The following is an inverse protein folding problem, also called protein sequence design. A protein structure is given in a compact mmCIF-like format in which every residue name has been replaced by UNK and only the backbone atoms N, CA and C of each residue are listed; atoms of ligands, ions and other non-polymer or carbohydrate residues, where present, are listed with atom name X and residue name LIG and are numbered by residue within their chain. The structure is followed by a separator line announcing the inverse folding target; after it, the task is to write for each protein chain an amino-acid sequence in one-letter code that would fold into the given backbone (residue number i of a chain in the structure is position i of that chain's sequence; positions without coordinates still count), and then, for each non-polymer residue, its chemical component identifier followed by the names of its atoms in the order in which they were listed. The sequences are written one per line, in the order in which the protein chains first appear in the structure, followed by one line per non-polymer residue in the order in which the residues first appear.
data_IF_497496852286
#
_entry.id   IF_497496852286
#
_cell.length_a   1.000
_cell.length_b   1.000
_cell.length_c   1.000
_cell.angle_alpha   90.00
_cell.angle_beta   90.00
_cell.angle_gamma   90.00
#
_symmetry.space_group_name_H-M   'P 1'
#
loop_
_entity.id
_entity.type
_entity.pdbx_description
1 polymer ?
#
# COMPACT_ATOMS: atom_id res chain seq x y z
N UNK A 1 22.11 -14.80 -24.15
CA UNK A 1 21.96 -14.07 -23.17
C UNK A 1 21.00 -12.90 -23.20
N UNK A 2 21.30 -12.53 -24.31
CA UNK A 2 20.59 -10.82 -24.96
C UNK A 2 18.81 -11.33 -24.92
N UNK A 3 18.48 -12.33 -25.57
CA UNK A 3 17.08 -12.86 -25.81
C UNK A 3 16.29 -12.71 -24.36
N UNK A 4 16.69 -13.36 -22.90
CA UNK A 4 16.42 -13.38 -21.69
C UNK A 4 15.97 -12.34 -21.21
N UNK A 5 16.75 -11.01 -21.25
CA UNK A 5 16.62 -10.23 -20.93
C UNK A 5 15.57 -8.77 -21.61
N UNK A 6 15.59 -9.06 -22.64
CA UNK A 6 14.21 -8.48 -23.57
C UNK A 6 13.31 -9.12 -23.29
N UNK A 7 13.25 -10.25 -22.82
CA UNK A 7 11.70 -10.91 -22.20
C UNK A 7 11.16 -10.16 -20.87
N UNK A 8 12.05 -10.05 -20.67
CA UNK A 8 12.20 -9.74 -18.99
C UNK A 8 11.33 -8.35 -19.16
N UNK A 9 12.15 -7.34 -19.67
CA UNK A 9 11.69 -5.72 -20.10
C UNK A 9 9.99 -5.70 -20.25
N UNK A 10 10.10 -6.35 -21.38
CA UNK A 10 8.12 -6.58 -21.60
C UNK A 10 7.16 -7.13 -21.16
N UNK A 11 7.41 -8.16 -20.23
CA UNK A 11 6.64 -8.53 -19.22
C UNK A 11 6.67 -7.68 -17.64
N UNK A 12 7.60 -6.69 -17.34
CA UNK A 12 7.40 -5.86 -16.58
C UNK A 12 6.83 -4.84 -16.94
N UNK A 13 7.16 -4.14 -17.89
CA UNK A 13 6.03 -2.87 -18.66
C UNK A 13 4.65 -3.71 -18.69
N UNK A 14 4.15 -5.11 -19.57
CA UNK A 14 2.68 -5.43 -18.77
C UNK A 14 2.38 -5.19 -17.36
N UNK A 15 2.40 -5.98 -16.93
CA UNK A 15 2.06 -5.99 -15.49
C UNK A 15 2.29 -4.20 -15.21
N UNK A 16 2.91 -3.89 -15.12
CA UNK A 16 2.71 -1.82 -14.91
C UNK A 16 1.75 -1.05 -15.14
N UNK A 17 1.33 -1.45 -16.29
CA UNK A 17 0.02 -0.91 -17.18
C UNK A 17 -1.10 -1.64 -16.86
N UNK A 18 -1.24 -2.57 -15.98
CA UNK A 18 -2.41 -3.28 -15.43
C UNK A 18 -2.82 -2.89 -13.90
N UNK A 19 -1.43 -2.68 -12.92
CA UNK A 19 -1.23 -1.77 -11.75
C UNK A 19 -2.49 -1.05 -11.24
N UNK A 20 -2.51 -0.04 -11.64
CA UNK A 20 -3.21 1.13 -11.10
C UNK A 20 -4.58 0.62 -11.17
N UNK A 21 -5.13 0.18 -12.73
CA UNK A 21 -6.41 -0.39 -12.18
C UNK A 21 -6.90 -1.42 -11.63
N UNK A 22 -6.29 -2.37 -11.34
CA UNK A 22 -6.51 -3.50 -10.45
C UNK A 22 -6.47 -3.16 -8.96
N UNK A 23 -5.45 -2.33 -8.66
CA UNK A 23 -5.60 -1.69 -7.03
C UNK A 23 -7.14 -0.64 -7.19
N UNK A 24 -6.99 0.09 -8.25
CA UNK A 24 -8.18 0.74 -8.12
C UNK A 24 -9.49 -0.28 -8.05
N UNK A 25 -9.68 -0.92 -8.78
CA UNK A 25 -10.77 -2.61 -8.84
C UNK A 25 -10.69 -2.89 -7.41
N UNK A 26 -9.90 -2.92 -6.89
CA UNK A 26 -9.39 -3.65 -5.18
C UNK A 26 -10.50 -2.77 -4.11
N UNK A 27 -10.11 -1.44 -4.30
CA UNK A 27 -10.72 -0.38 -3.69
C UNK A 27 -12.21 -0.10 -3.67
N UNK A 28 -12.45 0.04 -5.01
CA UNK A 28 -14.25 -0.22 -5.71
C UNK A 28 -14.63 -1.51 -5.10
N UNK A 29 -14.24 -3.37 -5.01
CA UNK A 29 -14.67 -4.04 -3.95
C UNK A 29 -14.88 -3.74 -2.73
N UNK A 30 -14.03 -3.41 -2.24
CA UNK A 30 -14.03 -3.06 -0.97
C UNK A 30 -15.23 -2.04 -0.50
N UNK A 31 -15.12 -0.65 -1.11
CA UNK A 31 -16.51 -0.15 -0.64
C UNK A 31 -17.82 -0.59 -1.47
N UNK A 32 -17.85 -1.02 -2.21
CA UNK A 32 -19.06 -1.77 -2.24
C UNK A 32 -19.45 -2.78 -1.76
N UNK A 33 -18.75 -3.85 -1.27
CA UNK A 33 -18.69 -4.47 0.37
C UNK A 33 -19.06 -4.15 1.38
N UNK A 34 -18.26 -3.17 1.79
CA UNK A 34 -18.50 -2.05 3.02
C UNK A 34 -20.14 -1.59 2.91
N UNK A 35 -20.40 -1.08 1.72
CA UNK A 35 -21.79 -0.16 1.63
C UNK A 35 -22.68 -1.38 1.82
N UNK A 36 -22.85 -2.45 1.28
CA UNK A 36 -23.44 -3.89 1.08
C UNK A 36 -23.98 -4.77 2.52
N UNK A 37 -22.79 -4.65 3.45
CA UNK A 37 -22.97 -4.77 4.91
C UNK A 37 -23.40 -4.17 5.94
N UNK A 38 -22.96 -2.78 5.45
CA UNK A 38 -24.07 -0.87 6.20
C UNK A 38 -25.17 -1.76 5.69
N UNK A 39 -26.08 -1.91 4.64
CA UNK A 39 -27.34 -1.81 4.47
C UNK A 39 -27.74 -2.77 4.61
N UNK A 40 -27.15 -4.33 4.98
CA UNK A 40 -27.64 -5.53 5.47
C UNK A 40 -27.62 -5.42 7.50
N UNK A 41 -26.86 -4.63 8.14
CA UNK A 41 -26.71 -4.40 9.52
C UNK A 41 -28.19 -3.43 9.72
N UNK A 42 -28.36 -2.26 9.07
CA UNK A 42 -29.07 -1.62 8.87
C UNK A 42 -30.81 -1.93 8.72
N UNK A 43 -30.93 -3.26 7.26
CA UNK A 43 -31.86 -3.71 7.14
C UNK A 43 -32.39 -5.08 8.42
N UNK A 44 -31.42 -5.71 9.26
CA UNK A 44 -31.14 -6.19 10.47
C UNK A 44 -31.64 -5.70 11.64
N UNK A 45 -31.37 -4.25 11.79
CA UNK A 45 -31.69 -3.52 13.05
C UNK A 45 -32.93 -2.84 12.86
N UNK A 46 -33.27 -2.66 11.61
CA UNK A 46 -34.72 -1.76 11.89
C UNK A 46 -35.74 -2.92 11.22
N UNK A 47 -35.71 -3.93 11.32
CA UNK A 47 -37.22 -4.42 10.32
C UNK A 47 -37.88 -4.54 11.81
N UNK A 48 -39.08 -4.02 11.28
CA UNK A 48 -40.07 -3.50 11.70
C UNK A 48 -40.66 -4.78 12.43
N UNK A 49 -41.43 -4.87 13.82
CA UNK A 49 -41.82 -5.82 14.50
C UNK A 49 -41.06 -7.62 14.85
N UNK A 50 -39.64 -6.97 14.32
CA UNK A 50 -39.03 -8.39 14.60
C UNK A 50 -38.37 -8.26 16.12
N UNK A 51 -38.29 -9.46 16.66
CA UNK A 51 -37.69 -9.48 17.81
C UNK A 51 -36.47 -9.41 18.42
N UNK A 52 -35.68 -9.09 19.02
CA UNK A 52 -34.30 -8.77 19.34
C UNK A 52 -33.54 -10.21 18.96
N UNK A 53 -33.91 -11.58 18.72
CA UNK A 53 -33.51 -12.54 18.40
C UNK A 53 -33.55 -12.99 17.03
N UNK A 54 -34.82 -12.35 16.36
CA UNK A 54 -34.96 -12.36 14.98
C UNK A 54 -33.76 -11.41 14.25
N UNK A 55 -33.85 -10.36 15.02
CA UNK A 55 -32.87 -8.97 14.28
C UNK A 55 -31.15 -9.71 14.45
N UNK A 56 -31.05 -10.21 15.56
CA UNK A 56 -29.95 -11.15 15.75
C UNK A 56 -29.37 -12.30 14.88
N UNK A 57 -30.41 -13.23 14.33
CA UNK A 57 -30.38 -13.81 13.04
C UNK A 57 -30.40 -13.35 12.06
N UNK A 58 -31.27 -12.19 11.74
CA UNK A 58 -30.81 -11.49 10.42
C UNK A 58 -29.42 -10.83 10.10
N UNK A 59 -28.48 -10.23 11.46
CA UNK A 59 -27.15 -10.20 10.78
C UNK A 59 -26.52 -11.25 10.10
N UNK A 60 -26.37 -12.94 10.48
CA UNK A 60 -26.57 -13.89 9.76
C UNK A 60 -26.69 -13.39 8.34
N UNK A 61 -27.75 -13.70 8.09
CA UNK A 61 -28.33 -13.29 6.25
C UNK A 61 -28.14 -12.73 5.55
N UNK A 62 -27.68 -11.29 6.31
CA UNK A 62 -27.90 -10.20 5.48
C UNK A 62 -26.35 -9.65 5.53
N UNK A 63 -25.09 -10.11 6.53
CA UNK A 63 -23.94 -9.89 6.46
C UNK A 63 -23.01 -10.97 6.25
N UNK A 64 -23.20 -12.00 6.55
CA UNK A 64 -22.57 -13.32 6.24
C UNK A 64 -23.03 -14.18 4.95
N UNK A 65 -22.48 -13.63 3.77
CA UNK A 65 -22.90 -14.30 2.55
C UNK A 65 -21.83 -14.72 2.02
N UNK A 66 -21.64 -15.81 1.61
CA UNK A 66 -20.46 -16.31 0.83
C UNK A 66 -20.12 -15.07 -0.15
N UNK A 67 -21.00 -14.53 -1.20
CA UNK A 67 -20.67 -13.41 -1.82
C UNK A 67 -19.51 -12.10 -0.92
N UNK A 68 -20.06 -11.56 0.34
CA UNK A 68 -18.85 -11.07 1.02
C UNK A 68 -17.89 -11.35 1.42
N UNK A 69 -17.62 -12.72 1.66
CA UNK A 69 -16.59 -13.45 1.81
C UNK A 69 -15.72 -13.51 1.03
N UNK A 70 -16.16 -13.69 -0.71
CA UNK A 70 -15.44 -14.20 -1.67
C UNK A 70 -14.77 -12.50 -2.16
N UNK A 71 -15.85 -11.71 -2.08
CA UNK A 71 -15.49 -10.08 -2.78
C UNK A 71 -14.17 -9.80 -2.09
N UNK A 72 -14.39 -10.40 -0.29
CA UNK A 72 -13.16 -9.69 0.63
C UNK A 72 -12.31 -10.38 0.02
N UNK A 73 -11.89 -11.47 -0.33
CA UNK A 73 -10.85 -12.62 -0.48
C UNK A 73 -10.59 -12.47 -2.09
N UNK A 74 -10.99 -12.13 -2.55
CA UNK A 74 -10.74 -11.75 -4.31
C UNK A 74 -9.55 -9.97 -3.97
N UNK A 75 -10.25 -9.12 -3.31
CA UNK A 75 -9.74 -7.85 -3.13
C UNK A 75 -8.30 -7.79 -2.08
N UNK A 76 -8.27 -8.75 -1.76
CA UNK A 76 -6.84 -9.34 -0.76
C UNK A 76 -6.02 -9.45 -2.01
N UNK A 77 -7.03 -10.73 -2.36
CA UNK A 77 -5.80 -11.30 -3.30
C UNK A 77 -5.17 -10.88 -4.95
N UNK A 78 -6.23 -9.62 -5.13
CA UNK A 78 -5.69 -8.70 -6.18
C UNK A 78 -4.26 -7.75 -5.69
N UNK A 79 -4.39 -7.50 -4.76
CA UNK A 79 -3.69 -6.71 -3.80
C UNK A 79 -2.09 -7.54 -3.72
N UNK A 80 -2.61 -8.76 -3.23
CA UNK A 80 -0.80 -9.75 -2.60
C UNK A 80 -0.61 -10.36 -4.07
N UNK A 81 -1.03 -10.73 -5.49
CA UNK A 81 -1.01 -11.23 -6.33
C UNK A 81 -0.38 -10.20 -7.02
N UNK A 82 -0.33 -8.70 -6.97
CA UNK A 82 0.22 -7.75 -7.60
C UNK A 82 1.64 -7.82 -7.08
N UNK A 83 1.73 -7.69 -5.80
CA UNK A 83 2.90 -7.48 -4.81
C UNK A 83 4.05 -8.29 -4.86
N UNK A 84 3.72 -9.72 -5.16
CA UNK A 84 5.13 -10.90 -5.18
C UNK A 84 6.22 -10.74 -6.04
N UNK A 85 6.04 -10.29 -7.11
CA UNK A 85 6.75 -9.88 -8.36
C UNK A 85 7.73 -8.59 -8.29
N UNK A 86 7.06 -7.48 -7.73
CA UNK A 86 7.37 -6.24 -8.23
C UNK A 86 7.64 -4.99 -7.19
N UNK A 87 8.96 -4.12 -6.82
CA UNK A 87 8.97 -3.65 -5.62
C UNK A 87 7.27 -2.59 -5.77
N UNK A 88 6.92 -2.10 -5.04
CA UNK A 88 5.87 -1.10 -4.94
C UNK A 88 6.54 0.72 -5.15
N UNK A 89 5.64 1.00 -6.01
CA UNK A 89 6.02 2.81 -5.67
C UNK A 89 5.21 3.39 -4.74
N UNK A 90 5.53 4.64 -4.33
CA UNK A 90 5.08 5.01 -2.90
C UNK A 90 3.56 5.27 -3.45
N UNK A 91 2.90 5.36 -4.32
CA UNK A 91 0.86 5.54 -4.24
C UNK A 91 0.75 4.44 -4.41
N UNK A 92 1.08 2.99 -4.90
CA UNK A 92 0.97 1.88 -5.06
C UNK A 92 0.81 0.94 -3.46
N UNK A 93 2.32 1.75 -2.40
CA UNK A 93 2.09 1.32 -1.46
C UNK A 93 1.53 1.47 -0.71
N UNK A 94 0.58 3.03 -1.02
CA UNK A 94 -0.22 3.30 -0.05
C UNK A 94 -1.74 2.99 -0.06
N UNK A 95 -2.04 2.93 -1.55
CA UNK A 95 -3.49 1.77 -1.78
C UNK A 95 -3.48 0.73 -1.31
N UNK A 96 -2.04 -0.01 -1.36
CA UNK A 96 -2.33 -1.50 -0.88
C UNK A 96 -2.60 -1.13 0.43
N UNK A 97 -2.26 -0.47 1.72
CA UNK A 97 -2.19 -0.73 2.61
C UNK A 97 -3.67 -0.21 3.04
N UNK A 98 -4.49 0.98 2.33
CA UNK A 98 -5.90 1.11 2.65
C UNK A 98 -6.51 -0.26 2.13
N UNK A 99 -6.53 -1.08 1.02
CA UNK A 99 -7.08 -2.26 0.73
C UNK A 99 -7.25 -3.28 2.16
N UNK A 100 -5.42 -3.49 2.55
CA UNK A 100 -5.27 -4.15 3.31
C UNK A 100 -6.26 -4.11 4.46
N UNK A 101 -6.37 -1.99 5.18
CA UNK A 101 -6.85 -1.98 5.85
C UNK A 101 -8.13 -2.24 6.52
N UNK A 102 -8.66 -2.07 4.95
CA UNK A 102 -10.12 -2.28 4.56
C UNK A 102 -10.56 -3.86 4.96
N UNK A 103 -9.64 -4.55 4.01
CA UNK A 103 -10.54 -6.06 4.73
C UNK A 103 -10.14 -6.64 5.81
N UNK A 104 -9.47 -6.35 6.80
CA UNK A 104 -9.06 -6.48 8.73
C UNK A 104 -10.32 -5.93 9.00
N UNK A 105 -10.92 -4.70 8.94
CA UNK A 105 -11.71 -3.81 9.25
C UNK A 105 -13.23 -4.78 8.58
N UNK A 106 -13.56 -5.09 7.18
CA UNK A 106 -14.54 -5.87 6.54
C UNK A 106 -14.77 -7.31 7.15
N UNK A 107 -13.47 -7.83 7.30
CA UNK A 107 -13.32 -9.12 8.04
C UNK A 107 -13.81 -9.37 9.42
N UNK A 108 -13.26 -8.60 10.04
CA UNK A 108 -13.57 -8.67 11.42
C UNK A 108 -15.18 -8.06 11.52
N UNK A 109 -16.00 -7.50 11.07
CA UNK A 109 -16.95 -7.22 11.07
C UNK A 109 -17.74 -8.35 10.21
N UNK A 110 -18.12 -9.21 9.25
CA UNK A 110 -18.29 -10.27 8.78
C UNK A 110 -18.14 -11.40 10.12
N UNK A 111 -16.69 -11.62 10.41
CA UNK A 111 -16.67 -12.33 11.95
C UNK A 111 -17.48 -12.41 13.24
N UNK A 112 -17.63 -11.12 13.39
CA UNK A 112 -18.37 -10.54 14.67
C UNK A 112 -19.55 -10.72 14.31
N UNK A 113 -20.22 -10.52 13.12
CA UNK A 113 -21.77 -11.04 12.68
C UNK A 113 -22.04 -12.06 12.83
N UNK A 114 -21.06 -13.35 12.30
CA UNK A 114 -21.27 -14.70 12.35
C UNK A 114 -22.03 -15.04 13.98
N UNK A 115 -20.68 -14.78 14.75
CA UNK A 115 -20.65 -15.01 16.04
C UNK A 115 -22.20 -14.42 16.52
N UNK A 116 -22.83 -13.72 16.43
CA UNK A 116 -24.10 -12.89 17.07
C UNK A 116 -24.82 -13.40 16.15
N UNK A 117 -24.50 -13.41 14.83
CA UNK A 117 -26.00 -14.30 14.49
C UNK A 117 -26.11 -15.74 14.85
N UNK A 118 -25.30 -16.64 15.39
CA UNK A 118 -25.52 -17.78 15.77
C UNK A 118 -26.23 -17.91 17.07
N UNK A 119 -25.67 -16.53 18.24
CA UNK A 119 -26.63 -16.83 19.19
C UNK A 119 -28.31 -15.84 19.25
N UNK A 120 -28.08 -15.59 17.94
CA UNK A 120 -29.36 -15.14 17.75
C UNK A 120 -30.45 -16.14 16.79
N UNK A 121 -29.81 -17.03 16.01
CA UNK A 121 -30.35 -18.32 15.62
C UNK A 121 -30.57 -19.48 16.81
N UNK A 122 -30.01 -19.27 17.88
CA UNK A 122 -30.24 -20.55 19.46
C UNK A 122 -31.32 -20.05 20.02
N UNK A 123 -31.46 -18.69 19.92
CA UNK A 123 -32.90 -17.79 20.75
C UNK A 123 -33.99 -17.68 20.02
N UNK A 124 -33.77 -17.88 18.41
CA UNK A 124 -35.15 -17.55 17.60
C UNK A 124 -35.90 -19.20 17.63
N UNK A 125 -36.83 -19.28 18.20
CA UNK A 125 -37.87 -19.77 18.51
C UNK A 125 -39.12 -19.22 17.96
N UNK A 126 -39.51 -18.44 17.08
CA UNK A 126 -40.78 -17.67 17.38
C UNK A 126 -41.41 -18.39 15.92
N UNK A 127 -42.52 -18.87 16.81
CA UNK A 127 -43.80 -19.79 15.48
C UNK A 127 -43.90 -19.58 14.04
N UNK A 128 -43.50 -18.18 13.78
CA UNK A 128 -43.88 -17.71 12.31
C UNK A 128 -42.81 -17.36 11.43
N UNK A 129 -41.40 -17.36 12.38
CA UNK A 129 -40.16 -17.28 11.44
C UNK A 129 -39.46 -17.91 12.14
N UNK A 130 -39.30 -18.53 13.36
CA UNK A 130 -39.01 -19.32 14.21
C UNK A 130 -37.65 -20.83 13.13
N UNK A 131 -36.43 -20.82 13.35
CA UNK A 131 -35.82 -22.03 12.95
C UNK A 131 -36.11 -23.29 13.19
N UNK A 132 -36.38 -24.26 12.79
CA UNK A 132 -36.71 -25.67 13.20
C UNK A 132 -35.00 -25.58 13.42
N UNK A 133 -34.61 -27.24 14.36
CA UNK A 133 -33.43 -27.33 14.74
C UNK A 133 -32.29 -27.81 13.45
N UNK A 134 -32.87 -28.86 12.65
CA UNK A 134 -31.97 -28.85 11.15
C UNK A 134 -31.88 -27.22 10.84
N UNK A 135 -32.38 -26.36 10.42
CA UNK A 135 -31.96 -25.01 10.24
C UNK A 135 -31.42 -24.26 10.81
N UNK A 136 -31.52 -24.57 11.72
CA UNK A 136 -30.45 -23.55 13.21
C UNK A 136 -28.99 -23.95 12.78
N UNK A 137 -28.99 -25.52 12.92
CA UNK A 137 -27.38 -26.31 12.86
C UNK A 137 -27.23 -25.88 11.26
N UNK A 138 -28.12 -25.82 10.31
CA UNK A 138 -27.30 -25.35 8.78
C UNK A 138 -26.72 -23.89 8.84
N UNK A 139 -27.39 -23.05 9.75
CA UNK A 139 -27.15 -21.96 9.02
C UNK A 139 -26.19 -21.45 10.35
N UNK A 140 -25.80 -22.23 11.34
CA UNK A 140 -24.84 -22.10 12.21
C UNK A 140 -23.47 -22.22 11.43
N UNK A 141 -23.64 -23.91 11.14
CA UNK A 141 -22.42 -24.06 10.23
C UNK A 141 -22.18 -22.93 9.20
N UNK A 142 -23.09 -22.65 8.43
CA UNK A 142 -22.94 -21.67 7.28
C UNK A 142 -22.04 -20.17 8.19
N UNK A 143 -22.85 -19.54 9.01
CA UNK A 143 -22.26 -18.50 8.96
C UNK A 143 -20.66 -18.79 10.17
N UNK A 144 -20.45 -19.80 10.64
CA UNK A 144 -19.49 -19.84 11.44
C UNK A 144 -18.54 -20.13 10.59
N UNK A 145 -18.72 -21.33 9.37
CA UNK A 145 -17.68 -21.32 8.10
C UNK A 145 -17.09 -19.93 7.50
N UNK A 146 -18.41 -19.02 6.91
CA UNK A 146 -18.22 -17.75 6.44
C UNK A 146 -17.52 -16.82 7.60
N UNK A 147 -17.46 -16.81 8.30
CA UNK A 147 -16.83 -16.00 9.65
C UNK A 147 -15.32 -16.53 9.91
N UNK A 148 -15.36 -17.77 10.05
CA UNK A 148 -13.91 -18.04 10.15
C UNK A 148 -13.16 -17.93 8.74
N UNK A 149 -13.63 -18.64 7.16
CA UNK A 149 -12.97 -17.83 5.81
C UNK A 149 -12.47 -16.07 6.17
N UNK A 150 -13.57 -15.35 6.81
CA UNK A 150 -13.34 -13.94 6.94
C UNK A 150 -12.22 -13.35 7.92
N UNK A 151 -12.06 -14.16 8.59
CA UNK A 151 -11.07 -14.13 9.86
C UNK A 151 -9.86 -14.44 9.31
N UNK A 152 -9.65 -15.36 8.44
CA UNK A 152 -8.58 -16.11 8.38
C UNK A 152 -8.20 -14.64 6.82
N UNK A 153 -8.97 -14.35 6.05
CA UNK A 153 -8.37 -13.58 5.43
C UNK A 153 -8.21 -12.25 5.74
N UNK A 154 -8.61 -11.65 6.82
CA UNK A 154 -8.55 -10.58 7.73
C UNK A 154 -6.71 -10.62 8.30
N UNK A 155 -6.54 -11.79 8.94
CA UNK A 155 -5.36 -12.61 9.37
C UNK A 155 -4.47 -12.06 8.49
N UNK A 156 -4.68 -12.51 7.18
CA UNK A 156 -3.90 -12.70 6.47
C UNK A 156 -3.29 -11.36 5.62
N UNK A 157 -4.47 -10.38 5.73
CA UNK A 157 -4.26 -9.14 5.36
C UNK A 157 -3.38 -7.93 6.87
N UNK A 158 -3.34 -8.71 8.07
CA UNK A 158 -3.05 -7.67 8.79
C UNK A 158 -1.55 -8.45 8.87
N UNK A 159 -1.01 -9.80 8.33
CA UNK A 159 0.42 -10.74 8.14
C UNK A 159 1.06 -9.92 7.26
N UNK A 160 0.22 -9.62 6.26
CA UNK A 160 0.95 -8.68 4.48
C UNK A 160 0.95 -7.53 4.62
N UNK A 161 0.79 -6.48 6.03
CA UNK A 161 1.41 -5.17 5.88
C UNK A 161 2.63 -5.27 6.90
N UNK A 162 3.22 -6.08 7.24
CA UNK A 162 4.33 -5.99 7.99
C UNK A 162 5.58 -6.62 6.68
N UNK A 163 5.08 -7.18 6.06
CA UNK A 163 6.04 -7.38 4.61
C UNK A 163 5.65 -6.47 3.43
N UNK A 164 5.29 -5.17 3.92
CA UNK A 164 5.24 -4.07 3.14
C UNK A 164 6.50 -3.62 3.43
N UNK A 165 7.18 -2.61 2.43
CA UNK A 165 8.55 -2.41 2.41
C UNK A 165 8.25 -0.97 3.21
N UNK A 166 8.69 -0.70 4.75
CA UNK A 166 8.59 0.75 5.20
C UNK A 166 9.13 1.64 4.17
N UNK A 167 8.65 2.62 3.97
CA UNK A 167 9.03 4.05 3.25
C UNK A 167 9.92 3.75 3.32
N UNK A 168 10.73 3.82 2.61
CA UNK A 168 12.46 4.05 2.77
C UNK A 168 12.32 5.87 3.34
N UNK A 169 12.49 6.15 3.96
CA UNK A 169 12.77 7.61 4.74
C UNK A 169 13.53 8.19 3.66
N UNK A 170 12.48 9.29 2.81
CA UNK A 170 13.81 9.91 1.76
C UNK A 170 15.36 9.75 2.35
N UNK A 171 16.25 9.74 1.97
CA UNK A 171 17.73 10.08 2.04
C UNK A 171 17.87 11.34 2.11
N UNK A 172 18.21 11.86 3.62
CA UNK A 172 18.47 13.02 3.88
C UNK A 172 19.14 13.38 2.26
N UNK A 173 18.65 14.70 1.80
CA UNK A 173 18.83 15.97 0.62
C UNK A 173 20.39 15.86 1.04
N UNK A 174 21.13 15.51 -0.05
CA UNK A 174 22.51 15.64 0.09
C UNK A 174 22.54 16.67 0.49
N UNK A 175 23.36 16.95 1.81
CA UNK A 175 24.17 18.29 2.48
C UNK A 175 24.03 19.33 1.15
N UNK A 176 23.83 20.56 1.32
CA UNK A 176 24.07 21.80 0.26
C UNK A 176 25.79 21.73 0.28
N UNK A 177 25.91 22.00 -0.86
CA UNK A 177 27.08 21.91 -0.77
C UNK A 177 27.75 23.29 0.32
N UNK A 178 28.98 22.94 0.83
CA UNK A 178 29.24 24.19 2.06
C UNK A 178 29.52 24.86 1.13
N UNK A 179 29.76 26.20 1.68
CA UNK A 179 29.23 27.56 0.84
C UNK A 179 30.94 27.73 -0.08
N UNK A 180 30.59 27.91 -1.13
CA UNK A 180 31.87 28.38 -1.89
C UNK A 180 32.84 29.11 -0.98
N UNK A 181 33.78 29.10 -0.76
CA UNK A 181 34.50 29.69 0.13
C UNK A 181 35.10 31.01 -0.46
N UNK A 182 34.47 32.44 0.29
CA UNK A 182 34.87 33.59 -0.78
C UNK A 182 36.28 33.22 -1.01
N UNK A 183 36.64 34.03 -2.43
CA UNK A 183 37.78 34.03 -2.69
C UNK A 183 38.92 33.89 -2.15
N UNK A 184 39.68 32.76 -2.09
CA UNK A 184 41.04 32.98 -1.22
C UNK A 184 41.74 33.85 -1.62
N UNK A 185 42.18 34.43 -0.69
CA UNK A 185 43.82 35.77 -0.91
C UNK A 185 44.50 34.69 -1.71
N UNK A 186 45.36 35.58 -3.04
CA UNK A 186 46.28 34.83 -3.92
C UNK A 186 47.75 34.15 -2.59
N UNK A 187 48.01 33.24 -3.20
CA UNK A 187 48.46 32.25 -2.26
C UNK A 187 49.92 32.97 -2.51
N UNK A 188 50.64 32.92 -1.29
CA UNK A 188 51.81 33.31 -1.13
C UNK A 188 52.77 33.34 -2.11
N UNK A 189 52.72 31.82 -2.32
CA UNK A 189 53.78 30.58 -3.11
C UNK A 189 53.17 30.19 -4.76
N UNK A 190 53.88 29.95 -5.42
CA UNK A 190 53.53 29.62 -6.62
C UNK A 190 52.98 28.22 -6.75
N UNK A 191 51.68 27.77 -7.22
CA UNK A 191 51.31 26.73 -7.11
C UNK A 191 49.77 26.63 -7.87
N UNK A 192 49.14 25.58 -7.71
CA UNK A 192 47.50 25.28 -8.14
C UNK A 192 46.36 26.11 -6.61
N UNK A 193 45.27 26.91 -7.44
CA UNK A 193 45.11 27.19 -6.22
C UNK A 193 43.73 27.33 -6.98
N UNK A 194 42.19 27.80 -5.76
CA UNK A 194 41.13 28.02 -6.54
C UNK A 194 40.92 28.97 -7.79
N UNK A 195 40.29 28.91 -8.49
CA UNK A 195 40.30 29.98 -9.61
C UNK A 195 39.33 30.96 -9.18
N UNK A 196 39.80 32.19 -8.98
CA UNK A 196 39.81 33.74 -8.28
C UNK A 196 38.33 33.80 -9.27
N UNK A 197 38.57 33.65 -10.35
CA UNK A 197 37.13 34.26 -11.45
C UNK A 197 36.25 32.98 -11.68
N UNK A 198 36.07 31.52 -10.63
CA UNK A 198 35.13 30.74 -10.65
C UNK A 198 34.74 30.17 -11.82
N UNK A 199 35.77 30.04 -13.03
CA UNK A 199 35.51 29.45 -14.46
C UNK A 199 35.80 28.35 -14.07
N UNK A 200 36.71 27.73 -13.49
CA UNK A 200 37.20 26.52 -13.41
C UNK A 200 37.68 26.14 -12.06
N UNK A 201 37.75 24.63 -11.97
CA UNK A 201 38.26 24.60 -10.08
C UNK A 201 39.65 25.02 -9.95
N UNK A 202 40.28 24.92 -10.70
CA UNK A 202 42.13 25.29 -10.34
C UNK A 202 42.75 26.24 -11.38
N UNK A 203 43.01 27.41 -10.74
CA UNK A 203 44.12 27.68 -11.77
C UNK A 203 45.40 28.02 -11.04
N UNK A 204 46.65 27.85 -11.83
CA UNK A 204 48.25 28.72 -11.09
C UNK A 204 48.45 30.09 -11.29
N UNK A 205 48.63 29.73 -9.81
CA UNK A 205 49.64 31.51 -9.57
C UNK A 205 51.21 31.29 -9.68
N UNK A 206 51.68 31.97 -10.30
CA UNK A 206 52.92 32.11 -10.24
C UNK A 206 54.00 32.50 -8.99
N UNK A 207 53.48 33.47 -8.20
CA UNK A 207 54.19 33.69 -7.20
C UNK A 207 53.73 35.48 -7.15
N UNK A 208 53.42 36.00 -8.48
CA UNK A 208 52.94 37.48 -9.02
C UNK A 208 51.40 37.57 -9.51
N UNK A 209 51.04 36.65 -10.05
CA UNK A 209 50.12 36.70 -10.64
C UNK A 209 48.64 35.50 -10.89
N UNK A 210 48.11 35.66 -11.47
CA UNK A 210 46.92 34.36 -12.03
C UNK A 210 47.60 34.45 -13.28
N UNK A 211 47.89 32.80 -14.03
CA UNK A 211 48.10 32.53 -14.95
C UNK A 211 47.11 31.96 -15.78
N UNK A 212 47.09 31.56 -17.14
CA UNK A 212 46.40 31.30 -17.87
C UNK A 212 46.07 29.72 -17.83
N UNK A 213 47.34 29.23 -17.32
CA UNK A 213 46.58 27.84 -17.05
C UNK A 213 45.99 27.44 -15.79
N UNK A 214 44.77 26.71 -16.30
CA UNK A 214 43.64 26.26 -15.69
C UNK A 214 43.61 24.71 -15.27
N UNK A 215 42.66 24.48 -14.26
CA UNK A 215 42.18 22.67 -14.19
C UNK A 215 40.90 22.60 -14.10
N UNK A 216 40.24 20.92 -14.40
CA UNK A 216 39.21 20.16 -13.93
C UNK A 216 39.29 19.27 -13.72
N UNK A 217 39.31 18.48 -12.59
CA UNK A 217 39.77 17.15 -12.21
C UNK A 217 41.15 16.97 -12.75
N UNK A 218 41.04 16.09 -13.14
CA UNK A 218 42.58 15.36 -13.81
C UNK A 218 43.05 16.47 -15.23
N UNK A 219 41.99 17.16 -15.98
CA UNK A 219 42.24 18.12 -17.04
C UNK A 219 42.62 19.21 -16.93
N UNK A 220 44.06 19.69 -17.46
CA UNK A 220 44.36 20.70 -17.72
C UNK A 220 44.43 21.34 -18.86
N UNK A 221 44.08 22.43 -18.65
CA UNK A 221 43.73 23.72 -20.15
C UNK A 221 44.04 25.30 -19.92
N UNK A 222 44.22 25.96 -21.17
CA UNK A 222 44.27 27.66 -20.97
C UNK A 222 43.43 28.47 -21.12
N UNK A 223 43.02 29.40 -20.13
CA UNK A 223 41.57 30.37 -20.00
C UNK A 223 42.50 31.54 -19.81
N UNK A 224 42.01 32.72 -20.74
CA UNK A 224 43.21 33.98 -20.61
C UNK A 224 42.16 34.77 -19.42
N UNK A 225 43.75 34.59 -18.04
CA UNK A 225 43.10 35.37 -16.73
C UNK A 225 42.63 37.12 -17.50
N UNK A 226 41.61 37.50 -17.15
CA UNK A 226 40.82 38.70 -17.24
C UNK A 226 40.86 39.60 -16.06
#
# INVERSE_FOLDING_TARGET
MADVEAGQGAGAGVVAAWRTPLETTALILLGALGFSIVGGIVNAVFTPGASAWRKLTFLGFNVVSIWHVAVLAIAVGLVLALRIPFAPDARGAATAKQVLLGAVILGAVIALSALIACIGALGNNEAFVGLSWPEKIGNIMQWLGGGAVAAAVALLAVRSQSVLPVRARPAPAPAPPPPVAAPTAAPGAPGWAADPYGRHQWRYWDGNRWTEQVADGSTQSTDPAQ
#
